data_IF_454286228629
#
_entry.id   IF_454286228629
#
_cell.length_a   1.000
_cell.length_b   1.000
_cell.length_c   1.000
_cell.angle_alpha   90.00
_cell.angle_beta   90.00
_cell.angle_gamma   90.00
#
_symmetry.space_group_name_H-M   'P 1'
#
loop_
_entity.id
_entity.type
_entity.pdbx_description
1 polymer ?
#
# COMPACT_ATOMS: atom_id res chain seq x y z
N UNK A 1 25.01 3.88 -11.57
CA UNK A 1 24.16 3.28 -12.28
C UNK A 1 22.64 3.45 -12.60
N UNK A 2 22.29 4.63 -13.51
CA UNK A 2 21.04 5.09 -13.57
C UNK A 2 20.24 4.03 -14.24
N UNK A 3 19.27 3.34 -13.80
CA UNK A 3 18.39 2.88 -14.55
C UNK A 3 17.45 3.87 -15.21
N UNK A 4 17.45 4.08 -16.25
CA UNK A 4 16.18 4.65 -17.19
C UNK A 4 15.23 4.23 -17.52
N UNK A 5 14.29 3.53 -16.51
CA UNK A 5 13.49 3.27 -16.52
C UNK A 5 12.59 3.62 -17.71
N UNK A 6 12.52 3.16 -19.39
CA UNK A 6 11.42 3.93 -19.95
C UNK A 6 10.43 3.69 -19.57
N UNK A 7 9.77 4.43 -18.90
CA UNK A 7 8.44 4.28 -18.82
C UNK A 7 7.44 4.29 -19.98
N UNK A 8 7.44 3.65 -20.51
CA UNK A 8 6.27 3.44 -21.43
C UNK A 8 4.58 3.88 -20.62
N UNK A 9 3.92 4.41 -21.19
CA UNK A 9 2.63 4.42 -20.75
C UNK A 9 2.23 3.14 -20.28
N UNK A 10 2.37 2.25 -20.50
CA UNK A 10 2.09 0.68 -20.16
C UNK A 10 2.56 -0.02 -18.79
N UNK A 11 4.14 0.13 -19.26
CA UNK A 11 4.29 0.13 -17.78
C UNK A 11 4.12 0.64 -16.38
N UNK A 12 3.89 2.17 -16.69
CA UNK A 12 3.42 2.84 -15.67
C UNK A 12 2.09 2.27 -15.48
N UNK A 13 1.42 2.29 -15.76
CA UNK A 13 0.06 1.66 -15.84
C UNK A 13 -0.57 0.28 -15.23
N UNK A 14 0.56 -0.58 -15.49
CA UNK A 14 0.66 -2.08 -15.35
C UNK A 14 1.54 -1.85 -13.46
N UNK A 15 2.45 -1.06 -13.27
CA UNK A 15 3.24 -1.09 -12.18
C UNK A 15 1.89 -0.35 -10.94
N UNK A 16 0.96 0.85 -11.52
CA UNK A 16 0.21 1.39 -10.70
C UNK A 16 -0.90 -0.24 -10.29
N UNK A 17 -1.39 -0.61 -11.35
CA UNK A 17 -2.25 -1.33 -11.00
C UNK A 17 -2.04 -2.19 -10.05
N UNK A 18 -0.67 -3.25 -10.33
CA UNK A 18 -0.06 -4.23 -9.09
C UNK A 18 -0.17 -3.39 -8.24
N UNK A 19 0.26 -1.96 -8.10
CA UNK A 19 0.67 -1.25 -6.65
C UNK A 19 -0.49 -1.20 -6.01
N UNK A 20 -1.79 -1.09 -6.54
CA UNK A 20 -3.03 -0.58 -6.09
C UNK A 20 -3.58 -1.99 -5.46
N UNK A 21 -3.48 -3.29 -6.40
CA UNK A 21 -3.75 -4.41 -5.69
C UNK A 21 -2.93 -5.06 -4.75
N UNK A 22 -1.84 -4.85 -4.36
CA UNK A 22 -0.70 -5.24 -3.17
C UNK A 22 -1.52 -3.72 -1.90
N UNK A 23 -1.59 -2.81 -2.38
CA UNK A 23 -2.30 -1.97 -1.15
C UNK A 23 -3.19 -2.23 -0.78
N UNK A 24 -4.23 -2.81 -1.63
CA UNK A 24 -5.57 -3.75 -0.91
C UNK A 24 -5.31 -4.74 -0.36
N UNK A 25 -4.54 -5.59 -0.51
CA UNK A 25 -4.27 -6.95 0.29
C UNK A 25 -3.35 -6.38 1.64
N UNK A 26 -2.41 -5.49 1.22
CA UNK A 26 -1.77 -5.41 2.93
C UNK A 26 -3.32 -4.34 3.90
N UNK A 27 -4.07 -3.56 2.88
CA UNK A 27 -5.11 -2.96 3.70
C UNK A 27 -5.73 -4.19 4.47
N UNK A 28 -6.16 -5.10 3.81
CA UNK A 28 -7.34 -6.31 4.07
C UNK A 28 -6.40 -6.89 5.49
N UNK A 29 -5.38 -6.91 4.91
CA UNK A 29 -4.32 -8.26 6.44
C UNK A 29 -4.51 -6.87 7.39
N UNK A 30 -4.26 -5.87 7.29
CA UNK A 30 -3.60 -4.94 8.14
C UNK A 30 -4.95 -4.49 9.22
N UNK A 31 -6.73 -4.18 8.53
CA UNK A 31 -7.94 -4.34 8.68
C UNK A 31 -8.31 -5.46 9.86
N UNK A 32 -8.33 -6.41 9.58
CA UNK A 32 -7.81 -7.99 10.15
C UNK A 32 -7.47 -8.22 11.36
N UNK A 33 -6.18 -7.61 11.70
CA UNK A 33 -5.05 -7.42 12.14
C UNK A 33 -5.97 -6.89 14.05
N UNK A 34 -5.72 -5.33 12.80
CA UNK A 34 -6.42 -4.44 14.43
C UNK A 34 -7.60 -3.89 14.68
N UNK A 35 -8.34 -4.55 14.03
CA UNK A 35 -10.24 -4.16 13.58
C UNK A 35 -10.89 -5.95 13.97
N UNK A 36 -10.33 -6.79 13.55
CA UNK A 36 -11.01 -8.01 13.45
C UNK A 36 -11.46 -8.10 14.65
N UNK A 37 -10.89 -8.22 15.78
CA UNK A 37 -11.63 -8.83 16.86
C UNK A 37 -12.92 -7.78 17.43
N UNK A 38 -12.85 -6.87 17.07
CA UNK A 38 -14.22 -6.01 17.32
C UNK A 38 -15.14 -5.52 16.12
N UNK A 39 -14.47 -5.75 15.38
CA UNK A 39 -15.73 -5.43 14.34
C UNK A 39 -16.02 -6.60 13.45
N UNK A 40 -15.61 -7.74 13.56
CA UNK A 40 -15.33 -8.72 12.96
C UNK A 40 -14.38 -8.91 11.76
N UNK A 41 -14.27 -10.18 11.55
CA UNK A 41 -12.90 -10.16 10.26
C UNK A 41 -13.22 -9.90 8.85
N UNK A 42 -14.80 -10.14 8.69
CA UNK A 42 -14.97 -9.60 7.10
C UNK A 42 -15.44 -7.89 7.10
N UNK A 43 -16.05 -7.66 8.40
CA UNK A 43 -16.32 -6.06 8.10
C UNK A 43 -15.04 -5.59 8.24
N UNK A 44 -13.69 -5.56 9.37
CA UNK A 44 -12.60 -5.22 9.19
C UNK A 44 -11.32 -5.62 8.19
N UNK A 45 -11.89 -6.77 6.98
CA UNK A 45 -11.21 -6.94 5.94
C UNK A 45 -11.43 -6.09 5.14
N UNK A 46 -13.03 -5.62 5.16
CA UNK A 46 -13.42 -4.56 4.36
C UNK A 46 -13.09 -3.22 4.41
N UNK A 47 -12.95 -2.44 5.54
CA UNK A 47 -12.36 -1.52 5.73
C UNK A 47 -11.16 -1.62 5.36
N UNK A 48 -10.35 -1.80 6.22
CA UNK A 48 -8.78 -2.74 5.94
C UNK A 48 -8.46 -2.31 4.37
N UNK A 49 -9.17 -3.05 3.30
CA UNK A 49 -8.88 -2.89 1.67
C UNK A 49 -9.43 -1.78 0.95
N UNK A 50 -10.28 -1.24 1.84
CA UNK A 50 -10.84 0.03 1.45
C UNK A 50 -9.92 1.31 1.72
N UNK A 51 -9.22 1.53 2.77
CA UNK A 51 -8.47 2.02 3.37
C UNK A 51 -7.04 2.19 3.37
N UNK A 52 -6.65 0.90 2.55
CA UNK A 52 -5.32 0.17 2.06
C UNK A 52 -4.26 0.99 1.55
N UNK A 53 -5.14 1.77 0.59
CA UNK A 53 -3.66 2.44 -0.37
C UNK A 53 -4.06 3.82 0.22
N UNK A 54 -4.97 4.24 1.22
CA UNK A 54 -4.53 5.76 1.87
C UNK A 54 -3.52 5.16 3.07
N UNK A 55 -3.55 4.11 3.64
CA UNK A 55 -2.38 4.03 4.20
C UNK A 55 -1.21 3.64 4.08
N UNK A 56 -0.89 2.92 2.47
CA UNK A 56 -0.01 3.15 1.57
C UNK A 56 0.67 4.70 1.76
N UNK A 57 0.16 5.72 1.24
CA UNK A 57 0.66 6.98 1.57
C UNK A 57 1.78 7.54 3.06
N UNK A 58 0.86 6.80 4.35
CA UNK A 58 1.45 7.16 5.59
C UNK A 58 2.65 6.51 5.17
N UNK A 59 2.92 5.57 4.61
CA UNK A 59 4.01 3.95 4.56
C UNK A 59 4.59 5.03 3.81
N UNK A 60 4.68 5.39 2.50
CA UNK A 60 5.53 5.87 1.74
C UNK A 60 5.98 7.24 2.55
N UNK A 61 5.22 7.90 2.60
CA UNK A 61 6.15 9.19 3.73
C UNK A 61 6.64 8.76 4.89
N UNK A 62 6.66 7.87 5.63
CA UNK A 62 7.43 6.98 6.61
C UNK A 62 8.55 6.53 6.28
N UNK A 63 8.45 5.73 5.42
CA UNK A 63 9.38 5.22 4.63
C UNK A 63 10.60 6.40 4.33
N UNK A 64 10.21 7.45 3.70
CA UNK A 64 11.20 8.91 3.02
C UNK A 64 11.58 9.12 4.19
N UNK A 65 10.91 9.41 5.29
CA UNK A 65 11.64 10.17 6.06
C UNK A 65 12.69 9.38 7.17
N UNK A 66 12.32 8.05 7.15
CA UNK A 66 13.73 7.30 7.65
C UNK A 66 14.79 7.43 6.85
N UNK A 67 14.67 7.24 5.41
CA UNK A 67 15.43 7.24 4.38
C UNK A 67 16.10 8.75 4.57
N UNK A 68 15.50 9.92 4.65
CA UNK A 68 16.77 10.52 5.07
C UNK A 68 17.15 11.47 6.45
N UNK A 69 17.01 10.29 7.28
CA UNK A 69 18.02 10.54 8.65
C UNK A 69 19.46 9.50 8.08
N UNK A 70 19.31 8.72 7.46
CA UNK A 70 19.83 7.51 7.53
C UNK A 70 20.86 7.53 5.86
N UNK A 71 20.28 8.41 4.91
CA UNK A 71 21.03 8.60 3.58
C UNK A 71 21.27 9.96 3.64
#
# INVERSE_FOLDING_TARGET
MQMSVSLSPAIFALSLCLGVIASVAGGMVGGVIVGGKVLGKELAALLGGFYGPLAGVAGVFAGLLVLSMIG
#
